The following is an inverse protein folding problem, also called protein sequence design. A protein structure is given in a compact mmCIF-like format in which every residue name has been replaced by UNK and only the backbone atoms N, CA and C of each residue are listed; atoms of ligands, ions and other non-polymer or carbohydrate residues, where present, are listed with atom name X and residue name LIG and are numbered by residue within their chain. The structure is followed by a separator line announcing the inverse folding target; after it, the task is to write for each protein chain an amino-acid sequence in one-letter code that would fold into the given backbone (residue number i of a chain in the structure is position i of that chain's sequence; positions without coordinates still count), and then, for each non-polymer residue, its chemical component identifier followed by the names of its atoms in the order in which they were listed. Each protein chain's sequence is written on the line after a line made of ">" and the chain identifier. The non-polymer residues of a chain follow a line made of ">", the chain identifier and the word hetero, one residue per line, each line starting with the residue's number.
data_IF_338774994187
#
_entry.id   IF_338774994187
#
_cell.length_a   1.000
_cell.length_b   1.000
_cell.length_c   1.000
_cell.angle_alpha   90.00
_cell.angle_beta   90.00
_cell.angle_gamma   90.00
#
_symmetry.space_group_name_H-M   'P 1'
#
loop_
_entity.id
_entity.type
_entity.pdbx_description
1 polymer ?
#
# COMPACT_ATOMS: atom_id res chain seq x y z
N UNK A 1 18.29 29.96 -5.46
CA UNK A 1 17.70 28.90 -5.60
C UNK A 1 16.41 29.57 -5.05
N UNK A 2 14.97 29.01 -6.13
CA UNK A 2 13.88 29.62 -5.31
C UNK A 2 13.43 29.19 -4.03
N UNK A 3 12.88 29.41 -3.11
CA UNK A 3 12.46 28.87 -1.77
C UNK A 3 11.85 27.48 -1.59
N UNK A 4 10.94 27.15 -2.72
CA UNK A 4 9.78 26.05 -3.48
C UNK A 4 11.21 25.14 -3.35
N UNK A 5 12.15 25.18 -4.56
CA UNK A 5 12.83 24.79 -4.78
C UNK A 5 14.05 24.14 -3.97
N UNK A 6 14.46 24.77 -2.76
CA UNK A 6 15.16 24.23 -1.49
C UNK A 6 14.40 23.51 -0.89
N UNK A 7 13.01 23.50 -0.58
CA UNK A 7 12.12 22.85 -0.04
C UNK A 7 12.00 21.63 -0.57
N UNK A 8 11.92 21.83 -1.67
CA UNK A 8 11.22 19.93 -2.48
C UNK A 8 12.97 19.54 -2.06
N UNK A 9 14.39 20.09 -2.52
CA UNK A 9 15.33 19.38 -2.35
C UNK A 9 15.73 18.59 -0.66
N UNK A 10 15.08 19.59 0.22
CA UNK A 10 15.34 19.14 1.43
C UNK A 10 14.53 17.99 2.04
N UNK A 11 13.31 17.69 1.55
CA UNK A 11 12.03 16.75 1.42
C UNK A 11 12.94 15.88 0.67
N UNK A 12 13.30 15.33 -0.33
CA UNK A 12 13.70 14.32 -1.07
C UNK A 12 14.86 13.67 -0.51
N UNK A 13 16.30 14.43 0.29
CA UNK A 13 17.23 14.52 0.99
C UNK A 13 16.78 13.96 2.20
N UNK A 14 15.76 13.98 3.29
CA UNK A 14 15.33 13.51 4.25
C UNK A 14 14.46 12.25 3.84
N UNK A 15 13.73 12.15 2.93
CA UNK A 15 12.75 11.18 2.56
C UNK A 15 14.22 9.84 2.54
N UNK A 16 15.24 10.24 2.06
CA UNK A 16 15.93 9.35 1.79
C UNK A 16 17.01 9.12 2.92
N UNK A 17 17.58 9.76 4.00
CA UNK A 17 17.81 9.33 4.89
C UNK A 17 17.08 8.96 5.93
N UNK A 18 15.53 9.36 6.15
CA UNK A 18 14.78 8.93 7.01
C UNK A 18 14.54 6.78 6.62
N UNK A 19 14.68 7.01 5.18
CA UNK A 19 14.48 5.43 4.68
C UNK A 19 15.53 4.63 5.11
N UNK A 20 16.74 5.43 5.32
CA UNK A 20 17.55 4.51 5.12
C UNK A 20 17.90 4.38 6.86
N UNK A 21 18.01 5.42 7.53
CA UNK A 21 18.30 5.38 9.31
C UNK A 21 17.11 5.27 10.06
N UNK A 22 15.74 5.32 9.57
CA UNK A 22 14.67 5.42 10.39
C UNK A 22 14.67 7.06 10.88
N UNK A 23 13.61 7.54 12.18
CA UNK A 23 13.36 8.69 12.03
C UNK A 23 14.34 8.72 13.21
N UNK A 24 14.08 7.67 13.72
CA UNK A 24 15.35 8.04 15.33
C UNK A 24 16.87 8.17 14.79
N UNK A 25 17.30 6.85 14.41
CA UNK A 25 18.48 7.35 13.61
C UNK A 25 18.68 8.47 12.74
N UNK A 26 18.40 9.21 12.30
CA UNK A 26 18.49 10.50 11.63
C UNK A 26 18.21 11.97 12.40
N UNK A 27 19.58 12.56 11.97
CA UNK A 27 19.36 13.71 12.61
C UNK A 27 19.65 15.20 12.05
N UNK A 28 18.98 16.19 12.55
CA UNK A 28 18.87 17.55 11.37
C UNK A 28 20.46 17.73 10.71
N UNK A 29 21.57 17.22 11.46
CA UNK A 29 22.72 17.96 11.30
C UNK A 29 23.13 16.80 9.88
N UNK A 30 22.76 15.41 9.91
CA UNK A 30 22.79 14.86 8.29
C UNK A 30 22.07 15.22 7.58
N UNK A 31 20.47 15.02 8.06
CA UNK A 31 19.80 15.82 6.48
C UNK A 31 20.96 17.14 5.81
N UNK A 32 20.94 18.52 6.90
CA UNK A 32 21.74 20.16 6.58
C UNK A 32 22.86 19.19 5.60
N UNK A 33 23.87 18.18 6.04
CA UNK A 33 24.93 17.73 5.20
C UNK A 33 24.98 17.13 4.23
N UNK A 34 24.11 16.55 4.05
CA UNK A 34 23.30 15.85 2.71
C UNK A 34 22.76 16.89 1.78
N UNK A 35 21.97 17.70 1.75
CA UNK A 35 21.63 18.99 1.42
C UNK A 35 22.49 19.97 0.85
N UNK A 36 23.38 20.13 1.71
CA UNK A 36 24.72 21.07 1.40
C UNK A 36 23.88 22.29 1.81
N UNK A 37 23.31 22.24 2.89
CA UNK A 37 22.77 23.75 3.30
C UNK A 37 22.99 23.75 4.71
N UNK A 38 22.71 25.12 5.50
CA UNK A 38 23.13 25.09 7.20
C UNK A 38 22.00 24.69 7.70
N UNK A 39 22.09 24.01 9.18
CA UNK A 39 21.31 23.49 10.16
C UNK A 39 19.58 24.73 10.33
N UNK A 40 20.23 26.02 10.26
CA UNK A 40 19.29 27.17 10.62
C UNK A 40 17.77 27.42 9.30
N UNK A 41 18.45 26.81 8.07
CA UNK A 41 17.61 26.58 6.85
C UNK A 41 16.44 25.29 6.79
N UNK A 42 17.22 24.45 7.48
CA UNK A 42 15.98 23.26 7.85
C UNK A 42 15.06 23.87 8.69
N UNK A 43 15.29 24.17 9.88
CA UNK A 43 14.86 24.84 10.98
C UNK A 43 13.70 25.76 10.56
N UNK A 44 14.18 26.64 9.35
CA UNK A 44 13.09 27.47 8.78
C UNK A 44 12.23 27.23 7.94
N UNK A 45 12.18 26.21 7.38
CA UNK A 45 11.32 25.91 6.37
C UNK A 45 10.72 24.74 7.16
N UNK A 46 11.16 23.93 8.33
CA UNK A 46 10.06 22.81 8.64
C UNK A 46 10.16 23.09 10.03
N UNK A 47 10.88 23.41 10.65
CA UNK A 47 10.89 23.89 12.48
C UNK A 47 11.24 22.94 12.95
N UNK A 48 11.82 21.46 12.16
CA UNK A 48 13.07 20.50 12.66
C UNK A 48 12.62 19.21 12.28
N UNK A 49 13.41 18.50 12.36
CA UNK A 49 13.36 16.72 12.23
C UNK A 49 11.99 16.74 12.37
N UNK A 50 11.03 16.51 13.36
CA UNK A 50 9.70 16.00 13.43
C UNK A 50 8.63 16.56 12.10
N UNK A 51 8.94 18.28 12.11
CA UNK A 51 8.13 18.70 10.87
C UNK A 51 8.52 18.55 9.59
N UNK A 52 10.01 18.35 9.18
CA UNK A 52 10.43 17.64 8.15
C UNK A 52 9.85 16.13 7.84
N UNK A 53 9.68 15.58 9.12
CA UNK A 53 9.25 14.03 8.81
C UNK A 53 8.07 13.85 8.76
N UNK A 54 7.24 14.78 8.96
CA UNK A 54 5.28 14.44 9.07
C UNK A 54 5.33 14.88 7.81
N UNK A 55 6.02 16.15 7.20
CA UNK A 55 5.76 16.59 5.67
C UNK A 55 6.32 15.40 4.83
N UNK A 56 7.20 14.95 4.85
CA UNK A 56 7.97 13.50 4.19
C UNK A 56 7.01 12.61 4.53
N UNK A 57 6.39 12.17 5.48
CA UNK A 57 5.27 11.10 5.52
C UNK A 57 3.70 11.57 4.84
N UNK A 58 3.42 12.83 4.90
CA UNK A 58 2.29 13.17 4.38
C UNK A 58 2.32 13.12 3.18
N UNK A 59 3.37 13.22 2.40
CA UNK A 59 3.97 13.41 0.83
C UNK A 59 3.69 11.96 0.10
N UNK A 60 3.97 11.07 0.82
CA UNK A 60 4.16 9.75 0.53
C UNK A 60 2.74 9.28 0.45
N UNK A 61 2.38 9.58 1.80
CA UNK A 61 0.44 9.24 2.02
C UNK A 61 -0.32 9.77 0.86
N UNK A 62 -0.04 11.07 0.39
CA UNK A 62 -0.72 11.71 -0.87
C UNK A 62 -0.77 10.69 -1.63
N UNK A 63 0.60 10.67 -2.78
CA UNK A 63 0.78 9.83 -2.99
C UNK A 63 0.70 8.94 -3.60
N UNK A 64 0.35 7.66 -2.83
CA UNK A 64 0.40 6.45 -3.08
C UNK A 64 -1.35 6.07 -2.80
N UNK A 65 -2.08 7.08 -1.59
CA UNK A 65 -3.28 7.12 -1.61
C UNK A 65 -4.27 7.97 -2.97
N UNK A 66 -3.83 8.18 -3.67
CA UNK A 66 -4.12 8.78 -4.88
C UNK A 66 -4.09 7.58 -5.84
N UNK A 67 -2.91 7.88 -6.38
CA UNK A 67 -2.44 6.72 -6.89
C UNK A 67 -3.41 5.51 -7.04
N UNK A 68 -3.80 4.99 -6.17
CA UNK A 68 -4.95 3.65 -5.51
C UNK A 68 -6.57 3.92 -5.78
N UNK A 69 -6.92 5.37 -5.33
CA UNK A 69 -7.92 5.83 -5.43
C UNK A 69 -8.34 6.16 -6.76
N UNK A 70 -7.60 6.63 -8.09
CA UNK A 70 -7.66 7.19 -9.24
C UNK A 70 -7.57 5.63 -10.15
N UNK A 71 -6.89 4.67 -9.38
CA UNK A 71 -7.04 2.95 -10.02
C UNK A 71 -8.79 2.49 -9.54
N UNK A 72 -8.72 2.39 -8.39
CA UNK A 72 -10.21 2.05 -8.32
C UNK A 72 -10.95 2.40 -8.90
N UNK A 73 -11.36 3.93 -9.02
CA UNK A 73 -12.18 4.83 -9.45
C UNK A 73 -12.30 4.65 -11.19
N UNK A 74 -11.70 3.82 -11.54
CA UNK A 74 -11.37 3.92 -13.03
C UNK A 74 -13.35 3.65 -13.71
N UNK A 75 -13.87 4.65 -14.13
CA UNK A 75 -15.03 4.42 -15.07
C UNK A 75 -14.98 3.23 -15.95
N UNK A 76 -16.15 2.48 -16.13
CA UNK A 76 -16.94 1.23 -16.58
C UNK A 76 -15.81 -0.22 -16.58
N UNK A 77 -14.69 -0.08 -15.86
CA UNK A 77 -14.06 -0.96 -15.35
C UNK A 77 -14.58 -1.89 -14.62
N UNK A 78 -14.94 -3.20 -15.34
CA UNK A 78 -15.03 -4.82 -14.81
C UNK A 78 -14.18 -5.05 -13.27
N UNK A 79 -14.62 -6.04 -12.83
CA UNK A 79 -14.30 -6.27 -11.03
C UNK A 79 -12.79 -6.74 -11.49
N UNK A 80 -12.29 -7.57 -12.55
CA UNK A 80 -10.99 -8.12 -12.72
C UNK A 80 -10.04 -7.26 -13.04
N UNK A 81 -10.50 -6.24 -13.98
CA UNK A 81 -9.88 -4.83 -14.08
C UNK A 81 -9.38 -4.05 -12.88
N UNK A 82 -10.45 -3.62 -12.00
CA UNK A 82 -10.14 -3.05 -11.08
C UNK A 82 -9.32 -3.49 -9.95
N UNK A 83 -9.25 -5.10 -9.79
CA UNK A 83 -8.17 -5.60 -8.99
C UNK A 83 -6.74 -5.29 -9.46
N UNK A 84 -6.50 -5.65 -10.95
CA UNK A 84 -5.29 -5.28 -11.95
C UNK A 84 -4.65 -3.79 -11.94
N UNK A 85 -5.93 -3.05 -11.85
CA UNK A 85 -5.18 -1.60 -12.02
C UNK A 85 -4.92 -1.01 -10.11
N UNK A 86 -5.82 -1.38 -9.28
CA UNK A 86 -4.95 -1.31 -7.54
C UNK A 86 -4.31 -1.90 -7.48
N UNK A 87 -3.79 -3.19 -7.55
CA UNK A 87 -2.37 -4.12 -7.73
C UNK A 87 -1.53 -2.71 -8.30
N UNK A 88 -1.56 -2.90 -9.71
CA UNK A 88 -0.79 -2.33 -10.34
C UNK A 88 -0.19 -1.02 -9.84
N UNK A 89 -1.36 -0.39 -9.04
CA UNK A 89 -0.80 1.11 -8.61
C UNK A 89 -0.07 0.90 -7.19
N UNK A 90 -0.53 0.48 -6.73
CA UNK A 90 0.84 -0.22 -5.55
C UNK A 90 2.02 -0.32 -5.78
N UNK A 91 2.64 -1.92 -6.83
CA UNK A 91 3.62 -2.13 -7.37
C UNK A 91 4.28 -1.15 -8.15
N UNK A 92 3.86 0.18 -9.29
CA UNK A 92 3.93 1.31 -9.48
C UNK A 92 4.69 2.21 -8.80
N UNK A 93 4.15 2.17 -7.29
CA UNK A 93 4.46 3.08 -6.50
C UNK A 93 5.92 2.42 -5.59
N UNK A 94 5.78 0.80 -5.27
CA UNK A 94 6.85 0.74 -4.32
C UNK A 94 8.22 0.70 -5.43
N UNK A 95 7.89 -0.01 -7.31
CA UNK A 95 9.13 0.26 -7.46
C UNK A 95 9.49 1.47 -7.82
N UNK A 96 8.41 2.92 -8.06
CA UNK A 96 9.21 4.08 -8.14
C UNK A 96 9.64 4.99 -6.93
N UNK A 97 9.74 4.32 -6.21
CA UNK A 97 9.17 5.39 -5.02
C UNK A 97 9.59 3.96 -3.76
N UNK A 98 10.47 3.57 -3.75
CA UNK A 98 10.97 2.62 -2.58
C UNK A 98 11.02 2.57 -1.33
N UNK A 99 12.20 4.14 -1.59
CA UNK A 99 12.04 4.70 -0.32
C UNK A 99 10.96 4.79 0.73
N UNK A 100 10.03 5.79 -0.20
CA UNK A 100 8.78 6.67 0.16
C UNK A 100 7.93 5.37 0.68
N UNK A 101 8.08 3.93 0.30
CA UNK A 101 6.80 3.09 0.58
C UNK A 101 7.54 2.34 2.29
N UNK A 102 9.29 2.26 2.39
CA UNK A 102 9.61 1.81 3.16
C UNK A 102 9.12 2.96 4.72
N UNK A 103 9.31 4.19 4.55
CA UNK A 103 8.98 4.88 5.43
C UNK A 103 7.80 5.02 6.08
N UNK A 104 6.63 5.05 5.17
CA UNK A 104 5.34 4.55 5.46
C UNK A 104 4.90 2.93 5.82
N UNK A 105 6.08 1.91 5.49
CA UNK A 105 5.15 0.86 6.18
C UNK A 105 6.33 0.96 7.64
N UNK A 106 7.57 1.24 7.78
CA UNK A 106 7.64 1.60 9.02
C UNK A 106 7.03 2.13 10.38
N UNK A 107 6.31 2.86 10.04
CA UNK A 107 5.54 4.25 10.57
C UNK A 107 4.33 3.08 10.80
N UNK A 108 3.87 2.21 10.71
CA UNK A 108 2.91 1.11 11.44
C UNK A 108 3.48 0.65 13.15
N UNK A 109 4.42 1.27 13.80
CA UNK A 109 4.94 0.83 14.71
C UNK A 109 4.82 2.07 15.89
N UNK A 110 4.64 3.11 15.61
CA UNK A 110 5.24 3.91 16.35
C UNK A 110 4.22 5.50 16.33
N UNK A 111 3.39 5.53 17.20
CA UNK A 111 2.99 7.06 17.78
C UNK A 111 2.20 7.67 17.25
N UNK A 112 1.36 8.71 17.52
CA UNK A 112 0.71 9.59 16.88
C UNK A 112 0.30 10.68 16.04
N UNK A 113 1.22 10.42 15.59
CA UNK A 113 1.28 10.79 13.84
C UNK A 113 0.60 10.04 12.80
N UNK A 114 -0.87 10.28 12.85
CA UNK A 114 -1.76 10.02 12.18
C UNK A 114 -1.97 10.19 10.60
N UNK A 115 -0.85 10.02 9.96
CA UNK A 115 -0.87 9.90 8.70
C UNK A 115 -0.11 8.44 7.88
N UNK A 116 -0.58 7.12 8.60
CA UNK A 116 0.22 5.63 9.14
C UNK A 116 -0.63 5.07 6.83
N UNK A 117 0.45 4.51 6.97
CA UNK A 117 0.24 3.12 5.81
C UNK A 117 -1.05 2.40 6.42
N UNK A 118 -1.52 2.42 7.66
CA UNK A 118 -3.05 2.00 7.86
C UNK A 118 -4.05 2.51 8.33
N UNK A 119 -3.65 4.02 8.20
CA UNK A 119 -5.16 4.45 7.56
C UNK A 119 -5.29 5.13 5.91
N UNK A 120 -4.01 4.60 5.10
CA UNK A 120 -4.41 4.30 3.99
C UNK A 120 -5.11 2.96 3.35
N UNK A 121 -4.23 1.72 4.46
CA UNK A 121 -5.24 0.79 4.28
C UNK A 121 -6.65 0.30 4.50
N UNK A 122 -6.69 1.32 5.52
CA UNK A 122 -8.13 1.49 6.24
C UNK A 122 -8.99 2.10 4.85
N UNK A 123 -9.00 3.22 4.33
CA UNK A 123 -9.57 3.85 3.41
C UNK A 123 -9.76 2.68 2.27
N UNK A 124 -8.85 2.52 1.54
CA UNK A 124 -8.62 1.43 0.47
C UNK A 124 -9.79 0.79 0.50
N UNK A 125 -9.75 -0.52 1.97
CA UNK A 125 -10.27 -1.24 2.61
C UNK A 125 -12.14 -1.21 2.45
N UNK A 126 -11.96 0.38 3.21
CA UNK A 126 -13.20 0.57 3.16
C UNK A 126 -14.01 0.90 1.55
N UNK A 127 -13.36 1.08 0.27
CA UNK A 127 -13.37 1.50 -0.63
C UNK A 127 -13.77 0.15 -1.69
N UNK A 128 -12.64 -0.66 -1.50
CA UNK A 128 -12.95 -2.31 -2.05
C UNK A 128 -14.30 -3.11 -1.09
N UNK A 129 -14.92 -2.77 -0.20
CA UNK A 129 -15.86 -3.13 0.40
C UNK A 129 -17.10 -2.55 0.03
N UNK A 130 -17.16 -1.45 -0.63
CA UNK A 130 -18.12 -1.23 -1.34
C UNK A 130 -18.54 -1.64 -2.67
N UNK A 131 -17.43 -1.38 -3.52
CA UNK A 131 -17.33 -2.53 -4.54
C UNK A 131 -17.65 -3.74 -4.57
N UNK A 132 -17.05 -4.17 -3.63
CA UNK A 132 -17.54 -6.20 -3.48
C UNK A 132 -19.03 -6.50 -2.88
N UNK A 133 -19.49 -5.09 -2.32
CA UNK A 133 -20.59 -4.82 -1.62
C UNK A 133 -21.96 -5.05 -2.79
N UNK A 134 -21.70 -4.49 -3.56
CA UNK A 134 -22.91 -4.04 -5.05
C UNK A 134 -22.71 -5.51 -6.10
N UNK A 135 -21.15 -5.64 -6.42
CA UNK A 135 -21.02 -7.15 -7.01
C UNK A 135 -21.91 -8.44 -6.18
N UNK A 136 -21.27 -8.43 -4.97
CA UNK A 136 -22.47 -9.87 -4.19
C UNK A 136 -23.90 -9.28 -3.78
N UNK A 137 -24.40 -8.75 -4.08
CA UNK A 137 -25.59 -8.21 -4.02
C UNK A 137 -26.41 -8.94 -5.48
N UNK A 138 -25.68 -8.94 -6.59
CA UNK A 138 -25.61 -8.73 -8.00
C UNK A 138 -25.15 -10.29 -8.10
N UNK A 139 -24.68 -11.36 -7.78
CA UNK A 139 -24.47 -12.35 -7.95
C UNK A 139 -25.22 -13.51 -6.90
N UNK A 140 -26.29 -12.34 -6.18
CA UNK A 140 -27.09 -13.23 -5.15
C UNK A 140 -25.69 -13.91 -4.09
N UNK A 141 -25.41 -13.60 -3.75
CA UNK A 141 -24.16 -13.72 -2.50
C UNK A 141 -24.17 -12.58 -1.13
N UNK A 142 -24.01 -13.01 -0.19
CA UNK A 142 -24.20 -12.18 1.45
C UNK A 142 -23.65 -10.76 1.01
N UNK A 143 -23.72 -9.90 1.29
CA UNK A 143 -23.21 -8.64 1.21
C UNK A 143 -22.28 -8.70 2.58
N UNK A 144 -22.63 -9.38 3.25
CA UNK A 144 -21.98 -8.78 4.95
C UNK A 144 -21.01 -9.75 5.06
N UNK A 145 -20.26 -10.16 4.07
CA UNK A 145 -19.27 -11.51 3.81
C UNK A 145 -18.04 -9.90 2.67
N UNK A 146 -18.49 -8.91 2.23
CA UNK A 146 -17.80 -8.07 1.92
C UNK A 146 -16.78 -7.40 2.31
N UNK A 147 -16.48 -7.19 3.86
CA UNK A 147 -15.89 -6.64 4.29
C UNK A 147 -14.62 -7.69 4.56
N UNK A 148 -14.91 -8.61 4.62
CA UNK A 148 -14.28 -10.15 4.69
C UNK A 148 -12.90 -10.12 3.74
N UNK A 149 -13.44 -10.28 2.44
CA UNK A 149 -12.99 -10.10 1.49
C UNK A 149 -12.53 -8.99 1.20
N UNK A 150 -12.80 -8.03 1.11
CA UNK A 150 -11.73 -6.43 1.15
C UNK A 150 -10.39 -6.21 1.80
N UNK A 151 -10.70 -7.13 3.29
CA UNK A 151 -9.31 -6.80 4.18
C UNK A 151 -8.58 -8.06 3.15
N UNK A 152 -9.02 -9.28 3.06
CA UNK A 152 -8.23 -9.78 2.70
C UNK A 152 -7.56 -9.80 1.39
N UNK A 153 -8.22 -8.55 0.31
CA UNK A 153 -7.19 -8.87 -0.97
C UNK A 153 -6.28 -7.66 -0.67
N UNK A 154 -7.07 -6.52 0.41
CA UNK A 154 -5.92 -5.86 0.22
C UNK A 154 -4.95 -6.00 1.21
N UNK A 155 -4.55 -6.83 2.00
CA UNK A 155 -4.07 -7.53 3.15
C UNK A 155 -3.03 -8.43 2.00
N UNK A 156 -3.52 -9.33 1.26
CA UNK A 156 -2.87 -9.76 0.53
C UNK A 156 -1.67 -9.23 -0.59
N UNK A 157 -2.60 -8.14 -1.27
CA UNK A 157 -1.79 -7.21 -2.42
C UNK A 157 -0.39 -6.91 -1.42
N UNK A 158 -1.24 -5.66 -0.33
CA UNK A 158 -0.13 -4.75 0.30
C UNK A 158 1.12 -5.72 1.25
N UNK A 159 0.61 -6.91 1.80
CA UNK A 159 1.76 -7.75 2.34
C UNK A 159 2.74 -8.55 1.14
N UNK A 160 2.12 -8.91 0.17
CA UNK A 160 2.93 -9.72 -0.88
C UNK A 160 4.05 -8.17 -1.52
N UNK A 161 3.46 -7.27 -1.45
CA UNK A 161 4.12 -5.94 -1.79
C UNK A 161 5.29 -5.34 -1.12
N UNK A 162 5.15 -5.25 0.21
CA UNK A 162 6.45 -5.10 1.15
C UNK A 162 7.47 -6.36 1.30
N UNK A 163 6.62 -7.71 1.16
CA UNK A 163 7.61 -8.46 0.54
C UNK A 163 8.67 -8.58 -0.61
N UNK A 164 7.96 -8.44 -1.53
CA UNK A 164 8.57 -8.14 -2.74
C UNK A 164 9.19 -7.12 -3.29
N UNK A 165 9.82 -5.88 -2.15
CA UNK A 165 10.28 -4.44 -2.49
C UNK A 165 11.62 -5.33 -1.62
N UNK A 166 11.83 -6.26 -1.01
CA UNK A 166 12.64 -6.60 -0.23
C UNK A 166 13.22 -7.85 -0.93
N UNK A 167 12.71 -8.49 -1.94
CA UNK A 167 12.89 -9.53 -2.96
C UNK A 167 12.37 -9.41 -3.66
N UNK A 168 13.19 -8.70 -4.97
CA UNK A 168 12.76 -8.41 -6.11
C UNK A 168 13.21 -9.49 -7.55
N UNK A 169 12.72 -10.50 -6.86
CA UNK A 169 13.68 -11.81 -8.19
C UNK A 169 12.47 -11.97 -9.33
N UNK A 170 11.04 -11.72 -9.01
CA UNK A 170 10.07 -11.23 -9.88
C UNK A 170 9.69 -9.57 -10.86
N UNK A 171 9.93 -9.82 -11.65
CA UNK A 171 9.23 -8.31 -12.24
C UNK A 171 8.10 -8.05 -11.63
N UNK A 172 7.25 -6.92 -11.79
CA UNK A 172 6.35 -5.97 -11.42
C UNK A 172 5.17 -7.11 -11.87
N UNK A 173 4.91 -7.14 -13.31
CA UNK A 173 4.11 -7.98 -14.35
C UNK A 173 3.90 -9.31 -14.02
N UNK A 174 5.23 -9.60 -13.49
CA UNK A 174 4.78 -11.14 -12.78
C UNK A 174 3.84 -11.38 -11.43
N UNK A 175 4.73 -10.63 -10.24
CA UNK A 175 4.42 -10.67 -9.29
C UNK A 175 2.32 -10.26 -9.06
N UNK A 176 1.99 -9.10 -10.32
CA UNK A 176 0.78 -8.64 -10.31
C UNK A 176 0.09 -9.83 -11.09
N UNK A 177 0.64 -10.19 -11.76
CA UNK A 177 -0.08 -11.86 -12.46
C UNK A 177 -0.32 -12.83 -11.61
N UNK A 178 0.57 -13.15 -10.79
CA UNK A 178 0.11 -14.11 -9.96
C UNK A 178 -1.34 -13.63 -8.79
N UNK A 179 -0.77 -12.27 -8.31
CA UNK A 179 -2.04 -11.59 -7.25
C UNK A 179 -3.15 -11.49 -7.86
N UNK A 180 -3.30 -11.44 -9.15
CA UNK A 180 -4.51 -10.92 -9.85
C UNK A 180 -5.10 -12.48 -9.79
N UNK A 181 -4.66 -13.36 -10.62
CA UNK A 181 -5.34 -14.52 -10.88
C UNK A 181 -5.54 -15.50 -9.81
N UNK A 182 -4.80 -15.43 -8.40
CA UNK A 182 -5.50 -15.67 -7.23
C UNK A 182 -6.49 -15.26 -6.55
N UNK A 183 -6.69 -13.39 -6.33
CA UNK A 183 -7.99 -13.47 -6.45
C UNK A 183 -9.12 -13.21 -7.13
N UNK A 184 -8.80 -13.35 -8.12
CA UNK A 184 -9.48 -13.19 -9.00
C UNK A 184 -10.77 -14.95 -9.30
N UNK A 185 -9.91 -15.84 -9.89
CA UNK A 185 -10.23 -17.45 -9.62
C UNK A 185 -10.57 -17.51 -8.16
N UNK A 186 -10.28 -17.45 -7.13
CA UNK A 186 -10.95 -17.32 -5.37
C UNK A 186 -12.34 -16.38 -5.94
N UNK A 187 -12.41 -15.73 -6.37
CA UNK A 187 -13.72 -14.53 -6.43
C UNK A 187 -14.81 -14.91 -7.07
N UNK A 188 -13.82 -15.41 -8.58
CA UNK A 188 -15.17 -15.64 -9.18
C UNK A 188 -15.76 -17.00 -8.67
N UNK A 189 -14.98 -18.19 -8.24
CA UNK A 189 -15.62 -19.35 -8.16
C UNK A 189 -16.56 -19.36 -6.73
N UNK A 190 -16.59 -18.10 -6.21
CA UNK A 190 -17.34 -18.24 -4.76
C UNK A 190 -18.88 -18.97 -5.22
N UNK A 191 -19.21 -20.02 -4.01
CA UNK A 191 -20.38 -20.34 -3.78
C UNK A 191 -21.07 -19.67 -3.08
N UNK A 192 -22.41 -20.17 -3.16
CA UNK A 192 -23.45 -19.43 -1.83
C UNK A 192 -23.43 -19.62 -0.82
N UNK A 193 -22.80 -21.04 -0.24
CA UNK A 193 -22.79 -21.94 0.86
C UNK A 193 -21.25 -22.24 0.73
N UNK A 194 -20.74 -22.43 2.07
CA UNK A 194 -18.75 -22.45 2.49
C UNK A 194 -19.64 -23.73 3.29
N UNK A 195 -18.33 -24.55 3.12
CA UNK A 195 -18.00 -25.24 4.57
C UNK A 195 -16.62 -25.76 4.62
N UNK A 196 -16.26 -25.79 6.10
CA UNK A 196 -14.79 -26.03 6.03
C UNK A 196 -14.89 -28.00 5.81
N UNK A 197 -13.88 -28.36 5.56
CA UNK A 197 -13.86 -29.96 6.12
C UNK A 197 -14.01 -30.59 7.23
N UNK A 198 -15.59 -31.04 7.26
CA UNK A 198 -15.94 -31.70 8.83
C UNK A 198 -14.43 -32.37 9.01
N UNK A 199 -13.93 -32.27 10.42
CA UNK A 199 -12.84 -32.89 11.28
C UNK A 199 -12.87 -34.55 11.57
N UNK A 200 -13.30 -35.17 10.22
CA UNK A 200 -13.60 -36.74 9.70
C UNK A 200 -12.66 -37.03 9.16
N UNK A 201 -11.41 -36.16 9.00
CA UNK A 201 -9.83 -36.86 7.92
C UNK A 201 -10.73 -37.37 7.14
N UNK A 202 -11.33 -36.89 6.24
CA UNK A 202 -11.57 -37.70 4.82
C UNK A 202 -10.96 -36.29 3.67
N UNK A 203 -9.39 -36.60 3.79
CA UNK A 203 -8.52 -35.90 2.93
C UNK A 203 -9.60 -36.50 1.33
N UNK A 204 -10.28 -35.29 0.84
CA UNK A 204 -10.27 -36.08 -0.23
C UNK A 204 -9.36 -35.91 -1.23
N UNK A 205 -9.28 -36.44 -1.84
CA UNK A 205 -8.17 -37.16 -3.14
C UNK A 205 -7.94 -36.12 -3.92
N UNK A 206 -6.44 -34.87 -3.32
CA UNK A 206 -6.20 -34.00 -4.36
C UNK A 206 -6.12 -34.03 -5.59
N UNK A 207 -6.35 -35.68 -6.46
CA UNK A 207 -6.52 -35.69 -8.15
C UNK A 207 -7.41 -35.49 -8.41
N UNK A 208 -8.65 -35.49 -7.61
CA UNK A 208 -10.28 -35.03 -8.06
C UNK A 208 -10.67 -33.23 -8.84
N UNK A 209 -9.73 -32.58 -8.03
CA UNK A 209 -10.07 -31.10 -8.09
C UNK A 209 -8.77 -30.33 -8.88
N UNK A 210 -7.95 -31.12 -9.69
CA UNK A 210 -6.95 -30.23 -9.83
C UNK A 210 -7.12 -30.02 -12.02
#
# INVERSE_FOLDING_TARGET
>A
MAGAQRRDQLIGVARSAFAEKGFDGTSVEDIAARAEVSKPVVYEHFGGKEGLYAVVVDREVQTLHTAIREALMTPHAGSRRLIELGTMALLDYIESCPEGFRILTRDRTGGETGGSYGSILADIVTRVQDLLGAVFLHRGLDPKAAPLYAQALTGMVSMTGQWWLDNPQLSKQEVATHLVNLAWNGMHNLGKEFHLSDEAGHLADPERDL
#
